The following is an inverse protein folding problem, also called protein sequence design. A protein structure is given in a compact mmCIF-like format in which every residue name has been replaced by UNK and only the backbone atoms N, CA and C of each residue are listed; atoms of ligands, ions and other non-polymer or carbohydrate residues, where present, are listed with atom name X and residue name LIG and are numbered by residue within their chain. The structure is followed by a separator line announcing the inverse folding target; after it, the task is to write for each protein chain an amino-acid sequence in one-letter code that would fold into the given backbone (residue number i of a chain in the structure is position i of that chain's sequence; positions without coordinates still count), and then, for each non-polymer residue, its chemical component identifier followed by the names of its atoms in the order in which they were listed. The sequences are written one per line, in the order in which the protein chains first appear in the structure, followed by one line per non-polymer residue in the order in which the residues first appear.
data_IF_893514024831
#
_entry.id   IF_893514024831
#
_cell.length_a   1.000
_cell.length_b   1.000
_cell.length_c   1.000
_cell.angle_alpha   90.00
_cell.angle_beta   90.00
_cell.angle_gamma   90.00
#
_symmetry.space_group_name_H-M   'P 1'
#
loop_
_entity.id
_entity.type
_entity.pdbx_description
1 polymer ?
#
# COMPACT_ATOMS: atom_id res chain seq x y z
N UNK A 1 1.27 -24.76 14.86
CA UNK A 1 1.73 -24.00 13.99
C UNK A 1 2.24 -24.97 13.21
N UNK A 2 1.78 -24.88 11.61
CA UNK A 2 2.78 -25.57 10.59
C UNK A 2 4.14 -24.30 10.49
N UNK A 3 5.21 -24.86 10.86
CA UNK A 3 6.55 -24.34 10.91
C UNK A 3 7.19 -23.98 9.18
N UNK A 4 7.42 -22.53 9.03
CA UNK A 4 7.75 -22.16 7.77
C UNK A 4 9.15 -23.08 7.52
N UNK A 5 9.01 -23.40 6.24
CA UNK A 5 11.08 -24.21 5.62
C UNK A 5 11.24 -23.46 4.82
N UNK A 6 11.79 -21.57 5.08
CA UNK A 6 12.33 -20.78 4.14
C UNK A 6 13.31 -21.27 2.93
N UNK A 7 13.38 -21.76 2.28
CA UNK A 7 14.26 -21.64 0.74
C UNK A 7 15.61 -20.60 1.02
N UNK A 8 16.06 -19.68 1.81
CA UNK A 8 16.91 -19.04 2.00
C UNK A 8 17.33 -18.65 3.48
N UNK A 9 18.00 -18.54 3.59
CA UNK A 9 18.81 -17.99 5.19
C UNK A 9 17.90 -16.97 5.47
N UNK A 10 17.38 -16.31 6.24
CA UNK A 10 16.69 -15.63 6.51
C UNK A 10 18.01 -14.17 6.79
N UNK A 11 19.27 -14.44 6.78
CA UNK A 11 20.28 -13.86 7.89
C UNK A 11 20.71 -13.20 6.83
N UNK A 12 21.26 -14.03 5.22
CA UNK A 12 22.07 -13.96 4.37
C UNK A 12 21.85 -12.58 3.94
N UNK A 13 22.87 -11.92 3.14
CA UNK A 13 23.17 -10.46 3.33
C UNK A 13 21.90 -10.54 1.43
N UNK A 14 22.23 -11.40 0.77
CA UNK A 14 20.91 -11.65 -0.45
C UNK A 14 19.90 -10.90 0.54
N UNK A 15 19.06 -11.93 1.20
CA UNK A 15 17.80 -11.78 2.13
C UNK A 15 17.87 -10.15 2.16
N UNK A 16 19.21 -9.68 2.69
CA UNK A 16 18.65 -8.13 3.27
C UNK A 16 18.61 -7.25 2.43
N UNK A 17 19.74 -7.85 0.91
CA UNK A 17 19.49 -6.53 -0.75
C UNK A 17 17.83 -6.85 -1.22
N UNK A 18 17.45 -8.01 -0.46
CA UNK A 18 15.80 -8.19 -1.47
C UNK A 18 15.04 -7.14 -0.44
N UNK A 19 15.37 -7.13 0.29
CA UNK A 19 14.31 -6.43 1.69
C UNK A 19 14.76 -4.90 1.45
N UNK A 20 15.10 -4.48 1.16
CA UNK A 20 15.46 -2.90 1.07
C UNK A 20 15.22 -2.49 -0.58
N UNK A 21 15.83 -3.32 -1.55
CA UNK A 21 14.99 -3.31 -2.72
C UNK A 21 13.65 -3.38 -2.94
N UNK A 22 12.73 -3.77 -2.06
CA UNK A 22 11.72 -3.96 -2.06
C UNK A 22 10.79 -3.08 -1.36
N UNK A 23 11.88 -1.92 -0.37
CA UNK A 23 11.20 -1.18 0.17
C UNK A 23 11.55 0.16 -0.29
N UNK A 24 12.38 0.13 -1.22
CA UNK A 24 12.68 1.13 -1.79
C UNK A 24 11.66 1.46 -3.45
N UNK A 25 11.49 0.43 -3.85
CA UNK A 25 10.49 -0.04 -4.82
C UNK A 25 8.99 0.33 -4.41
N UNK A 26 8.54 0.01 -2.97
CA UNK A 26 7.50 0.79 -2.65
C UNK A 26 7.30 1.83 -2.08
N UNK A 27 8.40 2.86 -1.70
CA UNK A 27 8.73 4.24 -1.31
C UNK A 27 8.41 4.51 -2.83
N UNK A 28 8.97 4.79 -3.78
CA UNK A 28 8.97 4.84 -5.29
C UNK A 28 7.47 4.92 -5.94
N UNK A 29 7.12 3.90 -4.84
CA UNK A 29 5.47 3.82 -5.38
C UNK A 29 4.92 4.78 -4.65
N UNK A 30 4.76 5.37 -4.26
CA UNK A 30 4.36 6.65 -2.65
C UNK A 30 3.50 5.78 -1.94
N UNK A 31 3.94 4.35 -1.47
CA UNK A 31 3.63 3.95 -0.10
C UNK A 31 4.30 4.91 1.15
N UNK A 32 3.65 5.05 2.02
CA UNK A 32 4.25 5.59 2.73
C UNK A 32 3.90 4.93 4.33
N UNK A 33 3.25 4.13 4.62
CA UNK A 33 2.49 3.31 5.61
C UNK A 33 1.83 1.90 5.73
N UNK A 34 1.67 1.16 6.41
CA UNK A 34 1.16 0.12 6.61
C UNK A 34 -0.30 -0.14 7.83
N UNK A 35 -0.96 -1.35 6.93
CA UNK A 35 -0.52 -1.92 6.04
C UNK A 35 -1.07 -0.89 4.78
N UNK A 36 -0.72 -1.11 3.47
CA UNK A 36 -1.32 -0.28 2.41
C UNK A 36 -1.52 -1.48 1.17
N UNK A 37 -2.93 -1.88 0.52
CA UNK A 37 -3.02 -2.30 -0.27
C UNK A 37 -2.82 -1.79 -1.90
N UNK A 38 -1.98 -2.75 -2.67
CA UNK A 38 -1.62 -1.98 -3.68
C UNK A 38 -2.65 -2.46 -4.98
N UNK A 39 -3.42 -2.05 -5.74
CA UNK A 39 -4.28 -2.09 -6.74
C UNK A 39 -4.46 -1.55 -7.90
N UNK A 40 -3.85 -2.49 -9.20
CA UNK A 40 -3.51 -1.94 -10.32
C UNK A 40 -2.53 -0.59 -10.03
N UNK A 41 -3.33 0.89 -10.46
CA UNK A 41 -2.39 1.99 -10.12
C UNK A 41 -2.93 2.95 -9.12
N UNK A 42 -3.86 2.09 -7.96
CA UNK A 42 -4.53 2.52 -6.89
C UNK A 42 -3.69 2.06 -5.38
N UNK A 43 -3.11 3.04 -4.60
CA UNK A 43 -3.21 2.80 -3.11
C UNK A 43 -4.31 2.92 -2.27
N UNK A 44 -4.30 2.12 -1.49
CA UNK A 44 -5.04 1.78 -0.05
C UNK A 44 -4.61 1.78 1.20
N UNK A 45 -4.19 2.35 2.58
CA UNK A 45 -3.85 2.60 3.40
C UNK A 45 -4.47 2.46 4.83
N UNK A 46 -4.46 1.62 5.28
CA UNK A 46 -5.13 1.11 6.59
C UNK A 46 -6.20 -0.15 6.38
N UNK A 47 -6.14 -1.02 7.26
CA UNK A 47 -6.95 -2.16 7.19
C UNK A 47 -8.42 -1.80 7.49
N UNK A 48 -8.95 -0.75 7.38
CA UNK A 48 -10.07 0.17 7.71
C UNK A 48 -11.16 0.52 5.78
N UNK A 49 -9.50 0.16 5.15
CA UNK A 49 -9.86 0.77 3.47
C UNK A 49 -10.17 -0.67 3.02
N UNK A 50 -10.65 -1.83 3.69
CA UNK A 50 -10.74 -3.10 2.94
C UNK A 50 -11.87 -3.07 1.78
N UNK A 51 -13.64 -2.30 2.49
CA UNK A 51 -14.40 -2.32 1.91
C UNK A 51 -14.52 -1.53 0.69
N UNK A 52 -13.39 -0.22 0.77
CA UNK A 52 -12.78 0.85 -0.34
C UNK A 52 -12.20 -0.13 -1.82
N UNK A 53 -11.50 -0.98 -1.00
CA UNK A 53 -10.82 -1.91 -1.68
C UNK A 53 -11.74 -2.83 -2.63
N UNK A 54 -12.59 -3.44 -2.18
CA UNK A 54 -13.50 -4.32 -2.55
C UNK A 54 -14.48 -3.73 -3.25
N UNK A 55 -14.53 -2.44 -3.41
CA UNK A 55 -15.82 -1.43 -4.38
C UNK A 55 -15.17 -1.11 -5.14
N UNK A 56 -13.39 -1.70 -5.23
CA UNK A 56 -12.72 -0.95 -6.46
C UNK A 56 -12.61 -2.18 -7.22
N UNK A 57 -12.26 -3.07 -6.69
CA UNK A 57 -12.60 -4.67 -7.47
C UNK A 57 -13.63 -5.20 -8.52
N UNK A 58 -15.45 -4.51 -7.39
CA UNK A 58 -16.21 -5.04 -7.97
C UNK A 58 -16.71 -3.87 -9.09
N UNK A 59 -15.50 -2.83 -9.82
CA UNK A 59 -15.75 -1.98 -10.69
C UNK A 59 -16.78 -0.49 -10.32
N UNK A 60 -16.85 -0.13 -9.09
CA UNK A 60 -17.51 1.52 -8.58
C UNK A 60 -16.63 2.68 -9.43
N UNK A 61 -17.52 3.10 -10.27
CA UNK A 61 -17.61 4.11 -11.27
C UNK A 61 -16.89 5.55 -10.15
N UNK A 62 -17.38 5.55 -8.95
CA UNK A 62 -16.30 6.68 -8.36
C UNK A 62 -14.84 6.85 -7.96
N UNK A 63 -13.92 5.36 -8.60
CA UNK A 63 -12.68 5.19 -8.48
C UNK A 63 -11.94 6.05 -9.86
N UNK A 64 -13.25 5.92 -10.90
CA UNK A 64 -12.58 6.86 -12.04
C UNK A 64 -13.28 8.13 -12.50
N UNK A 65 -14.18 8.54 -11.12
CA UNK A 65 -14.90 9.79 -11.31
C UNK A 65 -13.84 10.98 -10.74
N UNK A 66 -14.57 12.28 -10.92
CA UNK A 66 -13.59 13.12 -10.74
C UNK A 66 -13.37 13.17 -9.25
N UNK A 67 -14.39 12.93 -8.60
CA UNK A 67 -14.18 12.92 -6.71
C UNK A 67 -13.08 12.15 -6.43
N UNK A 68 -12.48 10.87 -6.82
CA UNK A 68 -11.31 10.66 -6.45
C UNK A 68 -10.31 11.51 -6.65
N UNK A 69 -10.14 12.08 -7.85
CA UNK A 69 -8.98 13.37 -8.09
C UNK A 69 -8.89 14.10 -7.07
N UNK A 70 -10.26 14.67 -6.83
CA UNK A 70 -10.58 15.68 -5.78
C UNK A 70 -10.15 15.33 -4.30
N UNK A 71 -10.67 14.25 -4.26
CA UNK A 71 -9.46 14.31 -2.41
C UNK A 71 -7.78 14.35 -2.59
N UNK A 72 -7.45 13.88 -3.59
CA UNK A 72 -6.04 14.41 -2.96
C UNK A 72 -5.58 15.53 -2.81
N UNK A 73 -6.47 16.69 -3.08
CA UNK A 73 -6.29 18.34 -3.11
C UNK A 73 -6.56 18.62 -1.54
N UNK A 74 -7.50 17.54 -1.08
CA UNK A 74 -8.21 18.46 0.39
C UNK A 74 -7.26 18.73 1.12
N UNK A 75 -7.21 20.14 1.70
CA UNK A 75 -6.08 20.99 3.11
C UNK A 75 -5.99 19.90 3.93
N UNK A 76 -4.71 19.51 4.76
CA UNK A 76 -4.42 19.10 5.79
C UNK A 76 -5.04 20.36 7.09
N UNK A 77 -6.16 18.90 7.21
CA UNK A 77 -7.18 19.58 8.66
C UNK A 77 -6.70 19.74 9.69
N UNK A 78 -5.92 19.04 10.54
CA UNK A 78 -5.24 19.86 11.63
C UNK A 78 -3.27 19.33 11.77
N UNK A 79 -2.53 20.23 11.76
CA UNK A 79 -1.38 20.20 11.93
C UNK A 79 -1.04 20.57 13.19
N UNK A 80 -0.30 19.82 14.29
CA UNK A 80 0.49 19.80 15.64
C UNK A 80 1.64 20.16 15.90
N UNK A 81 1.95 20.92 16.38
CA UNK A 81 3.70 21.68 16.40
C UNK A 81 4.31 20.56 18.03
#
# INVERSE_FOLDING_TARGET
AAELAPQRDPASDEVKAALREATDAALARGVFGVPTMAVADKLFWGLDAMDMVTAYLDGDAWFDGPAWTAAATLPVGVRRS
#
